data_IF_743678939540
#
_entry.id   IF_743678939540
#
_cell.length_a   1.000
_cell.length_b   1.000
_cell.length_c   1.000
_cell.angle_alpha   90.00
_cell.angle_beta   90.00
_cell.angle_gamma   90.00
#
_symmetry.space_group_name_H-M   'P 1'
#
loop_
_entity.id
_entity.type
_entity.pdbx_description
1 polymer ?
#
# COMPACT_ATOMS: atom_id res chain seq x y z
N UNK A 1 46.21 8.88 25.42
CA UNK A 1 45.33 8.70 26.92
C UNK A 1 44.18 7.57 26.35
N UNK A 2 43.88 6.36 26.86
CA UNK A 2 43.08 5.21 25.78
C UNK A 2 41.65 5.91 27.46
N UNK A 3 40.55 5.71 27.02
CA UNK A 3 39.25 5.17 27.71
C UNK A 3 38.19 5.00 27.30
N UNK A 4 38.35 3.23 27.99
CA UNK A 4 37.87 2.20 27.26
C UNK A 4 36.35 2.24 28.21
N UNK A 5 35.43 2.73 27.35
CA UNK A 5 34.30 2.00 28.06
C UNK A 5 33.56 1.29 28.24
N UNK A 6 33.54 -0.16 29.17
CA UNK A 6 32.89 -1.17 29.43
C UNK A 6 31.46 -1.06 29.28
N UNK A 7 30.82 -1.95 28.25
CA UNK A 7 29.12 -2.12 27.93
C UNK A 7 29.34 -3.23 28.47
N UNK A 8 28.18 -3.83 29.55
CA UNK A 8 27.54 -4.96 30.10
C UNK A 8 26.27 -5.79 29.69
N UNK A 9 26.64 -7.12 29.33
CA UNK A 9 25.19 -7.95 28.56
C UNK A 9 24.65 -8.57 29.78
N UNK A 10 23.56 -7.70 30.47
CA UNK A 10 22.74 -8.68 31.64
C UNK A 10 21.22 -8.81 31.34
N UNK A 11 20.49 -8.75 29.93
CA UNK A 11 19.49 -8.58 29.76
C UNK A 11 18.47 -8.80 28.70
N UNK A 12 18.79 -10.91 28.44
CA UNK A 12 18.60 -11.37 27.53
C UNK A 12 18.78 -13.18 28.70
N UNK A 13 17.18 -13.47 29.18
CA UNK A 13 17.11 -14.85 30.10
C UNK A 13 15.69 -15.15 30.76
N UNK A 14 14.98 -14.44 30.81
CA UNK A 14 13.41 -14.54 31.82
C UNK A 14 11.99 -14.95 31.26
N UNK A 15 11.57 -14.76 30.04
CA UNK A 15 10.35 -15.13 29.12
C UNK A 15 9.70 -16.42 28.88
N UNK A 16 10.57 -17.68 28.72
CA UNK A 16 9.74 -18.84 28.61
C UNK A 16 9.91 -20.02 29.61
N UNK A 17 9.44 -20.21 30.33
CA UNK A 17 8.83 -21.24 31.53
C UNK A 17 7.60 -21.00 32.51
N UNK A 18 6.27 -21.35 32.12
CA UNK A 18 5.29 -21.29 32.62
C UNK A 18 3.72 -21.62 32.06
N UNK A 19 3.82 -22.96 31.74
CA UNK A 19 2.41 -23.53 31.38
C UNK A 19 2.30 -24.76 30.97
N UNK A 20 2.56 -26.25 31.28
CA UNK A 20 2.78 -27.44 31.19
C UNK A 20 2.97 -28.32 31.89
N UNK A 21 1.67 -28.57 32.91
CA UNK A 21 1.55 -30.09 33.25
C UNK A 21 0.18 -29.83 34.40
N UNK A 22 -0.66 -30.83 33.54
CA UNK A 22 -1.99 -31.87 34.53
C UNK A 22 -2.42 -32.67 33.48
N UNK A 23 -1.62 -33.96 33.54
CA UNK A 23 -2.50 -35.29 32.84
C UNK A 23 -1.91 -36.38 33.96
N UNK A 24 -3.04 -37.23 34.20
CA UNK A 24 -3.19 -38.52 35.30
C UNK A 24 -5.08 -38.62 34.87
N UNK A 25 -5.59 -40.06 34.08
CA UNK A 25 -5.30 -41.26 34.26
C UNK A 25 -6.45 -41.81 33.53
N UNK A 26 -6.41 -43.03 32.68
CA UNK A 26 -6.26 -44.43 33.37
C UNK A 26 -7.79 -45.34 32.83
N UNK A 27 -7.70 -46.12 31.99
CA UNK A 27 -8.30 -47.14 31.46
C UNK A 27 -9.39 -47.65 32.72
N UNK A 28 -10.58 -48.23 31.04
CA UNK A 28 -10.80 -50.02 31.34
C UNK A 28 -12.22 -49.83 30.27
N UNK A 29 -12.14 -50.86 29.95
CA UNK A 29 -12.76 -51.89 28.62
C UNK A 29 -14.11 -52.62 29.03
N UNK A 30 -15.09 -52.33 28.34
CA UNK A 30 -16.06 -53.68 27.85
C UNK A 30 -17.64 -53.29 28.38
N UNK A 31 -18.16 -53.52 26.92
CA UNK A 31 -19.16 -54.56 26.60
C UNK A 31 -20.74 -53.83 26.57
N UNK A 32 -21.48 -54.43 25.00
CA UNK A 32 -23.14 -54.01 24.35
C UNK A 32 -23.92 -54.15 25.43
N UNK A 33 -24.86 -53.32 25.27
CA UNK A 33 -26.33 -54.20 25.45
C UNK A 33 -27.27 -52.80 24.71
N UNK A 34 -27.87 -53.65 23.87
CA UNK A 34 -28.87 -52.87 23.06
C UNK A 34 -30.43 -52.26 23.67
N UNK A 35 -30.93 -51.69 23.00
CA UNK A 35 -32.19 -51.54 22.56
C UNK A 35 -32.34 -49.49 22.41
N UNK A 36 -33.35 -49.33 20.81
CA UNK A 36 -33.96 -48.44 20.83
C UNK A 36 -35.19 -46.75 21.03
N UNK A 37 -35.07 -46.04 20.71
CA UNK A 37 -34.60 -45.08 19.14
C UNK A 37 -35.30 -43.51 19.79
N UNK A 38 -34.58 -42.88 18.76
CA UNK A 38 -35.23 -41.51 18.62
C UNK A 38 -34.15 -40.50 17.89
N UNK A 39 -34.46 -39.33 17.07
CA UNK A 39 -34.98 -38.95 15.84
C UNK A 39 -33.57 -38.46 15.23
N UNK A 40 -33.16 -38.62 14.23
CA UNK A 40 -31.87 -38.14 13.21
C UNK A 40 -31.37 -36.18 13.72
N UNK A 41 -30.54 -36.12 14.68
CA UNK A 41 -29.99 -35.02 14.53
C UNK A 41 -30.22 -34.34 13.43
N UNK A 42 -30.27 -32.94 12.93
CA UNK A 42 -30.23 -31.94 12.00
C UNK A 42 -28.81 -31.83 11.48
N UNK A 43 -28.47 -32.36 10.67
CA UNK A 43 -27.36 -32.14 9.88
C UNK A 43 -26.65 -30.62 9.47
N UNK A 44 -25.93 -30.16 10.47
CA UNK A 44 -25.55 -29.29 11.15
C UNK A 44 -24.45 -28.70 9.25
N UNK A 45 -25.25 -27.90 8.99
CA UNK A 45 -24.59 -27.30 7.22
C UNK A 45 -23.44 -26.87 7.86
N UNK A 46 -22.35 -27.41 7.74
CA UNK A 46 -20.73 -26.62 8.02
C UNK A 46 -20.97 -25.61 6.63
N UNK A 47 -21.23 -23.90 7.13
CA UNK A 47 -20.91 -23.35 5.97
C UNK A 47 -19.91 -22.88 5.78
N UNK A 48 -19.43 -23.25 4.75
CA UNK A 48 -18.08 -22.59 3.94
C UNK A 48 -17.61 -21.29 4.86
N UNK A 49 -16.78 -20.94 5.69
CA UNK A 49 -16.06 -19.71 5.98
C UNK A 49 -15.67 -18.95 4.69
N UNK A 50 -15.83 -17.73 4.94
CA UNK A 50 -15.65 -16.95 3.54
C UNK A 50 -14.31 -16.75 2.76
N UNK A 51 -13.97 -16.97 1.89
CA UNK A 51 -12.96 -17.10 1.43
C UNK A 51 -12.53 -15.46 1.56
N UNK A 52 -10.84 -15.59 2.09
CA UNK A 52 -10.35 -13.78 1.69
C UNK A 52 -11.15 -13.02 0.84
N UNK A 53 -11.65 -12.04 0.94
CA UNK A 53 -11.89 -11.29 0.13
C UNK A 53 -10.52 -10.64 -0.88
N UNK A 54 -10.22 -10.51 -2.57
CA UNK A 54 -9.29 -9.89 -2.46
C UNK A 54 -8.68 -8.59 -2.55
N UNK A 55 -7.67 -8.16 -1.87
CA UNK A 55 -7.17 -7.30 -1.41
C UNK A 55 -7.35 -6.49 -2.12
N UNK A 56 -7.96 -4.95 -2.12
CA UNK A 56 -8.70 -4.04 -2.70
C UNK A 56 -7.46 -2.83 -2.65
N UNK A 57 -7.40 -2.42 -3.55
CA UNK A 57 -6.04 -1.81 -3.86
C UNK A 57 -5.74 -0.23 -2.85
N UNK A 58 -4.58 -0.11 -2.27
CA UNK A 58 -4.53 0.78 -1.71
C UNK A 58 -5.10 2.44 -2.38
N UNK A 59 -5.44 3.32 -1.41
CA UNK A 59 -5.69 5.06 -1.55
C UNK A 59 -4.44 5.45 -2.74
N UNK A 60 -3.43 4.96 -2.27
CA UNK A 60 -2.33 5.47 -3.55
C UNK A 60 -2.30 5.14 -4.68
N UNK A 61 -2.53 3.63 -4.93
CA UNK A 61 -2.63 2.92 -6.17
C UNK A 61 -3.20 3.50 -6.78
N UNK A 62 -4.70 3.37 -6.24
CA UNK A 62 -5.74 4.08 -7.31
C UNK A 62 -5.72 5.27 -7.81
N UNK A 63 -4.37 6.24 -6.43
CA UNK A 63 -4.57 7.55 -7.65
C UNK A 63 -3.46 7.57 -8.22
N UNK A 64 -3.12 6.64 -8.70
CA UNK A 64 -1.49 6.40 -9.09
C UNK A 64 -2.27 6.10 -10.90
N UNK A 65 -3.22 5.35 -10.54
CA UNK A 65 -3.71 4.55 -11.65
C UNK A 65 -4.40 5.60 -12.22
N UNK A 66 -5.16 6.59 -12.17
CA UNK A 66 -5.70 7.94 -12.29
C UNK A 66 -4.76 8.78 -12.48
N UNK A 67 -4.03 9.45 -12.12
CA UNK A 67 -3.13 10.23 -12.88
C UNK A 67 -2.31 9.78 -13.68
N UNK A 68 -1.58 8.96 -14.34
CA UNK A 68 -1.58 7.98 -15.30
C UNK A 68 -2.31 8.23 -16.32
N UNK A 69 -3.49 7.70 -16.42
CA UNK A 69 -4.31 7.66 -17.28
C UNK A 69 -4.71 9.26 -17.51
N UNK A 70 -4.24 10.53 -16.31
CA UNK A 70 -4.66 11.92 -16.90
C UNK A 70 -3.27 12.29 -17.51
N UNK A 71 -2.11 11.90 -16.92
CA UNK A 71 -0.98 12.72 -17.82
C UNK A 71 -0.97 12.02 -19.33
N UNK A 72 -1.67 10.62 -19.32
CA UNK A 72 -1.40 10.13 -20.74
C UNK A 72 -2.63 10.44 -21.84
N UNK A 73 -3.43 11.14 -21.39
CA UNK A 73 -4.50 12.49 -22.21
C UNK A 73 -4.10 13.11 -22.45
N UNK A 74 -3.61 14.36 -21.37
CA UNK A 74 -3.10 15.50 -21.45
C UNK A 74 -2.14 15.57 -22.51
N UNK A 75 -1.17 14.38 -22.86
CA UNK A 75 0.42 14.61 -23.45
C UNK A 75 -0.52 13.72 -25.03
N UNK A 76 -1.68 12.98 -25.34
CA UNK A 76 -2.09 12.34 -26.39
C UNK A 76 -2.96 13.76 -26.96
N UNK A 77 -3.50 14.33 -26.04
CA UNK A 77 -4.79 15.32 -26.55
C UNK A 77 -4.20 16.34 -27.85
N UNK A 78 -5.44 16.12 -28.77
CA UNK A 78 -5.64 16.49 -30.21
C UNK A 78 -6.09 18.42 -30.56
N UNK A 79 -6.34 18.81 -29.41
CA UNK A 79 -6.63 20.03 -29.32
C UNK A 79 -6.31 20.52 -27.84
N UNK A 80 -5.85 22.10 -27.70
CA UNK A 80 -5.66 22.84 -26.29
C UNK A 80 -6.51 22.79 -25.33
N UNK A 81 -7.75 22.89 -25.93
CA UNK A 81 -9.21 22.94 -25.10
C UNK A 81 -9.24 21.84 -24.07
N UNK A 82 -9.09 20.60 -24.91
CA UNK A 82 -9.11 19.18 -24.29
C UNK A 82 -8.01 18.91 -23.46
N UNK A 83 -7.09 19.17 -23.91
CA UNK A 83 -5.91 19.14 -22.61
C UNK A 83 -6.13 19.89 -21.39
N UNK A 84 -6.55 21.66 -21.70
CA UNK A 84 -7.16 22.16 -20.55
C UNK A 84 -8.19 21.62 -20.08
N UNK A 85 -9.11 21.07 -20.15
CA UNK A 85 -10.39 20.06 -18.99
C UNK A 85 -9.70 18.90 -18.39
N UNK A 86 -8.70 18.24 -19.04
CA UNK A 86 -8.19 17.38 -18.44
C UNK A 86 -6.90 17.88 -17.51
N UNK A 87 -6.71 18.91 -17.53
CA UNK A 87 -5.84 19.44 -16.47
C UNK A 87 -6.50 20.24 -15.39
N UNK A 88 -7.39 20.79 -15.74
CA UNK A 88 -7.94 20.76 -14.66
C UNK A 88 -8.94 20.00 -13.78
N UNK A 89 -9.31 18.57 -14.19
CA UNK A 89 -9.50 17.24 -13.71
C UNK A 89 -8.64 16.36 -12.99
N UNK A 90 -7.55 16.55 -13.16
CA UNK A 90 -6.50 16.50 -12.86
C UNK A 90 -6.23 17.15 -11.56
N UNK A 91 -6.05 18.31 -11.67
CA UNK A 91 -5.68 19.24 -10.58
C UNK A 91 -6.78 19.16 -9.30
N UNK A 92 -7.87 18.40 -9.25
CA UNK A 92 -8.64 18.75 -8.45
C UNK A 92 -8.32 17.07 -7.47
N UNK A 93 -6.96 16.41 -8.09
CA UNK A 93 -6.76 15.12 -6.79
C UNK A 93 -5.80 15.87 -6.06
N UNK A 94 -5.40 16.83 -6.27
CA UNK A 94 -4.17 17.89 -5.45
C UNK A 94 -4.42 18.50 -4.74
N UNK A 95 -3.67 18.44 -3.56
CA UNK A 95 -4.09 19.06 -1.81
C UNK A 95 -4.14 20.80 -2.43
N UNK A 96 -3.57 21.24 -3.44
CA UNK A 96 -3.28 22.60 -3.69
C UNK A 96 -2.41 22.38 -5.28
N UNK A 97 -2.60 23.45 -5.84
CA UNK A 97 -1.84 23.64 -7.34
C UNK A 97 -0.29 24.03 -7.76
N UNK A 98 0.09 24.04 -6.08
CA UNK A 98 1.75 24.34 -5.93
C UNK A 98 2.39 22.88 -5.49
N UNK A 99 1.47 22.08 -5.55
CA UNK A 99 1.58 20.75 -5.20
C UNK A 99 3.22 20.20 -5.82
N UNK A 100 4.30 19.97 -4.82
CA UNK A 100 5.87 19.85 -5.33
C UNK A 100 5.98 18.29 -6.04
N UNK A 101 6.44 18.79 -7.47
CA UNK A 101 6.62 17.66 -7.95
C UNK A 101 8.03 17.21 -8.31
N UNK A 102 8.71 16.44 -7.67
CA UNK A 102 9.66 16.09 -8.05
C UNK A 102 10.57 14.78 -9.13
N UNK A 103 11.19 15.53 -9.58
CA UNK A 103 11.75 14.30 -10.81
C UNK A 103 13.25 13.77 -10.77
N UNK A 104 13.05 12.05 -10.36
CA UNK A 104 14.24 11.48 -10.09
C UNK A 104 14.82 11.53 -11.59
N UNK A 105 16.82 12.07 -11.47
CA UNK A 105 17.29 11.80 -12.62
C UNK A 105 18.48 10.96 -12.57
N UNK A 106 18.73 10.78 -11.46
CA UNK A 106 19.93 9.84 -11.10
C UNK A 106 19.47 8.98 -9.66
N UNK A 107 19.14 7.76 -9.50
CA UNK A 107 19.87 7.16 -8.14
C UNK A 107 21.00 6.09 -8.21
N UNK A 108 21.47 5.82 -6.76
CA UNK A 108 22.57 5.10 -6.84
C UNK A 108 22.97 5.07 -5.11
N UNK A 109 22.43 3.80 -4.86
CA UNK A 109 22.90 3.32 -3.64
C UNK A 109 21.26 3.96 -2.49
N UNK A 110 20.74 3.94 -2.94
CA UNK A 110 19.02 4.77 -2.51
C UNK A 110 19.51 5.97 -2.12
N UNK A 111 20.57 6.82 -2.38
CA UNK A 111 20.40 7.99 -2.74
C UNK A 111 19.88 9.15 -3.85
N UNK A 112 19.09 9.44 -4.06
CA UNK A 112 17.98 9.94 -5.16
C UNK A 112 18.78 11.49 -5.55
N UNK A 113 19.23 11.91 -6.42
CA UNK A 113 19.24 13.23 -7.27
C UNK A 113 17.99 13.48 -8.07
N UNK A 114 17.55 14.68 -8.09
CA UNK A 114 16.73 15.64 -8.93
C UNK A 114 16.65 16.38 -9.30
N UNK A 115 15.78 16.41 -10.78
CA UNK A 115 15.98 17.46 -11.10
C UNK A 115 15.27 19.04 -10.45
N UNK A 116 15.62 20.17 -10.92
CA UNK A 116 14.76 21.76 -10.30
C UNK A 116 13.32 21.08 -10.19
N UNK A 117 13.01 21.37 -8.91
CA UNK A 117 12.01 21.78 -7.92
C UNK A 117 10.97 22.21 -8.87
N UNK A 118 9.69 21.46 -9.43
CA UNK A 118 8.74 22.12 -9.77
C UNK A 118 7.43 21.54 -9.49
N UNK A 119 6.06 22.28 -10.04
CA UNK A 119 4.74 22.23 -9.50
C UNK A 119 4.01 21.47 -10.26
N UNK A 120 3.16 21.07 -9.96
CA UNK A 120 1.92 19.80 -10.64
C UNK A 120 1.29 20.89 -12.18
N UNK A 121 0.70 21.99 -11.46
CA UNK A 121 0.35 23.02 -12.50
C UNK A 121 1.75 23.11 -13.63
N UNK A 122 2.91 23.65 -12.88
CA UNK A 122 3.76 23.51 -14.43
C UNK A 122 4.13 22.10 -15.05
N UNK A 123 3.82 20.93 -14.13
CA UNK A 123 4.42 19.52 -14.93
C UNK A 123 3.38 19.37 -15.97
N UNK A 124 1.98 20.07 -15.45
CA UNK A 124 0.89 19.67 -16.56
C UNK A 124 0.60 20.54 -17.48
N UNK A 125 1.38 21.44 -17.83
CA UNK A 125 1.20 22.18 -19.09
C UNK A 125 2.34 21.59 -19.72
N UNK A 126 3.20 21.48 -18.59
CA UNK A 126 4.56 20.65 -19.68
C UNK A 126 4.07 19.61 -20.97
N UNK A 127 2.98 18.57 -19.83
CA UNK A 127 3.06 17.47 -20.85
C UNK A 127 1.81 17.80 -22.16
N UNK A 128 1.18 19.13 -21.73
CA UNK A 128 0.39 19.94 -22.62
C UNK A 128 1.01 19.91 -23.81
N UNK A 129 2.39 21.17 -23.27
CA UNK A 129 3.28 21.68 -24.68
C UNK A 129 3.84 20.66 -25.23
N UNK A 130 4.52 19.52 -24.57
CA UNK A 130 5.36 19.07 -25.41
C UNK A 130 4.61 17.52 -25.81
N UNK A 131 3.66 17.68 -25.94
CA UNK A 131 3.22 16.08 -26.47
C UNK A 131 3.99 14.91 -25.96
N UNK A 132 4.31 14.90 -24.44
CA UNK A 132 5.25 13.64 -24.14
C UNK A 132 5.08 13.49 -22.91
N UNK A 133 4.23 12.39 -22.67
CA UNK A 133 4.25 11.57 -21.06
C UNK A 133 5.83 10.56 -21.03
N UNK A 134 6.94 10.88 -20.70
CA UNK A 134 8.58 10.26 -20.43
C UNK A 134 8.62 10.00 -19.09
N UNK A 135 7.88 10.07 -18.10
CA UNK A 135 7.96 9.92 -16.63
C UNK A 135 6.74 8.98 -16.24
N UNK A 136 6.95 8.16 -14.89
CA UNK A 136 5.76 7.40 -14.80
C UNK A 136 6.30 8.19 -13.07
N UNK A 137 4.82 8.00 -12.23
CA UNK A 137 4.83 8.38 -10.74
C UNK A 137 5.65 7.08 -10.50
N UNK A 138 7.02 7.29 -9.68
CA UNK A 138 7.52 6.62 -8.56
C UNK A 138 6.53 6.30 -7.00
N UNK A 139 6.43 7.56 -7.02
CA UNK A 139 5.81 7.61 -5.41
C UNK A 139 5.07 8.86 -5.45
N UNK A 140 4.04 8.68 -4.09
CA UNK A 140 3.21 9.74 -4.01
C UNK A 140 2.73 9.39 -2.72
N UNK A 141 2.70 11.10 -1.92
CA UNK A 141 2.00 11.04 -0.92
C UNK A 141 0.53 11.86 -0.52
N UNK A 142 -0.20 11.18 0.02
CA UNK A 142 -1.39 11.63 0.10
C UNK A 142 -1.58 12.92 1.63
N UNK A 143 -2.51 13.81 1.29
CA UNK A 143 -2.37 14.25 2.62
C UNK A 143 -4.15 13.73 3.27
N UNK A 144 -4.16 14.38 4.70
CA UNK A 144 -5.52 13.82 5.50
C UNK A 144 -6.62 13.91 4.70
N UNK A 145 -6.80 14.42 3.91
CA UNK A 145 -7.72 14.47 2.75
C UNK A 145 -8.28 13.35 1.79
N UNK A 146 -6.98 12.56 1.49
CA UNK A 146 -6.59 11.66 0.58
C UNK A 146 -6.29 12.45 -0.56
N UNK A 147 -6.06 13.33 -0.58
CA UNK A 147 -5.31 14.67 -2.21
C UNK A 147 -4.24 14.34 -2.20
N UNK A 148 -3.48 14.35 -3.23
CA UNK A 148 -2.34 14.02 -3.52
C UNK A 148 -1.41 15.38 -3.14
N UNK A 149 -0.51 15.40 -1.88
CA UNK A 149 0.22 16.47 -1.49
C UNK A 149 1.97 16.67 -1.85
N UNK A 150 2.56 15.26 -2.29
CA UNK A 150 3.44 15.23 -3.01
C UNK A 150 3.86 14.59 -4.14
N UNK A 151 4.63 14.32 -5.46
CA UNK A 151 4.36 13.39 -6.52
C UNK A 151 6.34 13.60 -6.67
N UNK A 152 6.47 12.19 -6.96
CA UNK A 152 7.64 11.91 -7.33
C UNK A 152 7.69 11.16 -8.62
N UNK A 153 8.16 11.33 -9.40
CA UNK A 153 8.27 10.83 -11.10
C UNK A 153 9.57 10.34 -11.31
N UNK A 154 10.13 9.55 -12.19
CA UNK A 154 11.12 9.31 -12.25
C UNK A 154 10.66 8.78 -14.25
N UNK A 155 11.84 8.87 -15.07
CA UNK A 155 12.42 8.60 -16.25
C UNK A 155 11.76 7.59 -16.57
N UNK A 156 10.89 7.09 -17.86
CA UNK A 156 10.42 6.01 -18.44
C UNK A 156 11.56 5.25 -19.09
#
# INVERSE_FOLDING_TARGET
>A
MKKRTLQSPLNRLVFIALFGLLAMGACKSKKKVVAEPAPPAPVEKVEPAPAPAPAQPSAEEVAVGKLENYFSSIANSTNVQAANSTIQEALSMFSNQETPVLIVIYEESGIKDYDEPTTIVKYLNYLKDTKKNLNFISDIRLDANGRVSELELRRK
#
